data_IF_373472011426
#
_entry.id   IF_373472011426
#
_cell.length_a   1.000
_cell.length_b   1.000
_cell.length_c   1.000
_cell.angle_alpha   90.00
_cell.angle_beta   90.00
_cell.angle_gamma   90.00
#
_symmetry.space_group_name_H-M   'P 1'
#
loop_
_entity.id
_entity.type
_entity.pdbx_description
1 polymer ?
#
# COMPACT_ATOMS: atom_id res chain seq x y z
N UNK A 1 2.19 -14.73 -0.94
CA UNK A 1 2.39 -13.80 0.69
C UNK A 1 1.49 -14.57 1.46
N UNK A 2 2.22 -14.75 2.71
CA UNK A 2 1.36 -14.87 3.59
C UNK A 2 0.57 -14.43 4.87
N UNK A 3 -1.11 -14.28 4.65
CA UNK A 3 -2.14 -12.97 4.97
C UNK A 3 -2.24 -13.38 6.14
N UNK A 4 -2.05 -12.91 7.62
CA UNK A 4 -3.01 -13.16 8.56
C UNK A 4 -3.12 -11.90 9.62
N UNK A 5 -3.83 -12.09 10.26
CA UNK A 5 -4.94 -10.50 10.81
C UNK A 5 -4.12 -9.60 11.12
N UNK A 6 -3.22 -9.41 11.73
CA UNK A 6 -2.24 -7.90 11.59
C UNK A 6 -1.76 -7.62 10.41
N UNK A 7 -1.57 -8.06 9.43
CA UNK A 7 -0.85 -7.66 8.03
C UNK A 7 -1.95 -7.72 6.89
N UNK A 8 -3.48 -7.96 7.68
CA UNK A 8 -4.41 -8.25 6.60
C UNK A 8 -4.93 -7.08 5.63
N UNK A 9 -4.58 -5.87 6.57
CA UNK A 9 -5.12 -4.44 6.11
C UNK A 9 -4.47 -4.11 5.07
N UNK A 10 -2.66 -3.97 4.92
CA UNK A 10 -2.04 -3.52 4.29
C UNK A 10 -1.86 -4.04 3.14
N UNK A 11 -2.05 -5.46 3.13
CA UNK A 11 -2.31 -6.31 1.58
C UNK A 11 -3.55 -6.22 1.29
N UNK A 12 -4.77 -6.14 1.61
CA UNK A 12 -5.72 -5.65 1.04
C UNK A 12 -5.67 -4.44 0.26
N UNK A 13 -4.52 -3.25 0.77
CA UNK A 13 -4.59 -2.36 0.11
C UNK A 13 -4.01 -2.24 -0.95
N UNK A 14 -2.64 -3.60 -0.67
CA UNK A 14 -1.93 -3.43 -2.12
C UNK A 14 -3.23 -4.17 -3.19
N UNK A 15 -3.56 -4.75 -2.45
CA UNK A 15 -5.12 -5.73 -3.63
C UNK A 15 -6.09 -4.97 -4.35
N UNK A 16 -5.81 -4.02 -3.62
CA UNK A 16 -6.95 -3.30 -4.32
C UNK A 16 -6.20 -2.21 -5.27
N UNK A 17 -5.27 -1.71 -4.88
CA UNK A 17 -4.36 -1.27 -5.71
C UNK A 17 -4.09 -2.01 -7.42
N UNK A 18 -3.59 -3.07 -6.97
CA UNK A 18 -3.63 -4.05 -8.46
C UNK A 18 -4.89 -4.33 -9.26
N UNK A 19 -6.16 -5.08 -8.35
CA UNK A 19 -7.32 -5.02 -8.47
C UNK A 19 -8.03 -3.66 -9.38
N UNK A 20 -8.23 -2.93 -8.94
CA UNK A 20 -9.39 -1.64 -8.61
C UNK A 20 -8.40 -0.65 -9.52
N UNK A 21 -7.38 -0.60 -9.50
CA UNK A 21 -6.37 0.93 -9.66
C UNK A 21 -5.68 0.37 -11.13
N UNK A 22 -5.75 -1.00 -11.61
CA UNK A 22 -4.52 -1.24 -12.16
C UNK A 22 -3.38 -1.42 -12.65
N UNK A 23 -2.65 -1.06 -11.55
CA UNK A 23 -1.42 -1.04 -10.93
C UNK A 23 -0.73 -2.53 -11.10
N UNK A 24 0.62 -2.58 -12.30
CA UNK A 24 1.53 -3.73 -12.20
C UNK A 24 1.72 -3.93 -10.99
N UNK A 25 1.78 -5.33 -10.41
CA UNK A 25 2.64 -5.98 -9.25
C UNK A 25 3.78 -6.51 -9.34
N UNK A 26 4.66 -5.31 -10.44
CA UNK A 26 5.81 -5.75 -10.52
C UNK A 26 6.92 -4.53 -9.74
N UNK A 27 7.78 -5.26 -9.12
CA UNK A 27 8.49 -4.26 -8.19
C UNK A 27 9.94 -4.26 -8.38
N UNK A 28 11.08 -3.73 -8.06
CA UNK A 28 12.26 -3.62 -8.22
C UNK A 28 13.24 -3.41 -6.80
N UNK A 29 13.31 -3.81 -6.00
CA UNK A 29 13.85 -4.02 -4.46
C UNK A 29 15.37 -2.76 -5.05
N UNK A 30 15.02 -1.40 -4.47
CA UNK A 30 15.99 -0.68 -4.04
C UNK A 30 15.88 0.07 -2.50
N UNK A 31 16.76 -0.48 -2.06
CA UNK A 31 16.75 0.03 -0.18
C UNK A 31 17.44 1.39 -0.13
N UNK A 32 18.18 1.61 -1.12
CA UNK A 32 18.98 3.43 -0.76
C UNK A 32 17.76 4.41 -0.38
N UNK A 33 16.79 4.07 -1.89
CA UNK A 33 15.50 4.89 -2.49
C UNK A 33 14.48 5.02 -1.43
N UNK A 34 14.93 4.11 -0.17
CA UNK A 34 13.54 4.58 1.10
C UNK A 34 13.46 5.78 1.16
N UNK A 35 14.47 6.41 1.92
CA UNK A 35 14.37 7.66 2.54
C UNK A 35 13.95 8.90 1.48
N UNK A 36 14.00 8.83 0.38
CA UNK A 36 13.56 9.77 -0.83
C UNK A 36 12.12 9.33 -0.91
N UNK A 37 11.81 8.50 -1.33
CA UNK A 37 10.66 7.73 -1.84
C UNK A 37 9.72 7.98 -0.67
N UNK A 38 9.55 7.76 0.68
CA UNK A 38 9.44 8.36 1.65
C UNK A 38 8.98 10.37 1.52
N UNK A 39 9.74 10.76 1.27
CA UNK A 39 9.72 12.24 1.08
C UNK A 39 8.83 12.35 -0.42
N UNK A 40 8.87 11.91 -1.23
CA UNK A 40 8.47 12.21 -2.45
C UNK A 40 6.70 11.54 -2.85
N UNK A 41 6.66 10.69 -1.56
CA UNK A 41 5.41 10.08 -1.06
C UNK A 41 5.02 11.25 -0.52
N UNK A 42 5.12 11.68 0.15
CA UNK A 42 4.66 12.97 1.08
C UNK A 42 4.27 12.48 2.86
N UNK A 43 5.15 11.36 2.63
CA UNK A 43 5.36 10.66 4.33
C UNK A 43 6.28 11.50 5.25
N UNK A 44 6.84 12.16 4.70
CA UNK A 44 7.48 12.97 5.67
C UNK A 44 7.46 14.01 5.93
N UNK A 45 6.19 14.28 5.24
CA UNK A 45 5.67 15.88 5.10
C UNK A 45 5.73 16.35 6.55
N UNK A 46 5.63 17.15 7.13
CA UNK A 46 5.52 17.78 8.04
C UNK A 46 4.35 18.87 8.34
N UNK A 47 3.47 18.81 9.23
CA UNK A 47 2.38 20.03 9.10
C UNK A 47 2.85 21.17 10.31
N UNK A 48 2.22 22.58 10.10
CA UNK A 48 2.42 23.54 11.20
C UNK A 48 1.26 23.11 12.24
N UNK A 49 1.76 22.84 13.54
CA UNK A 49 1.43 22.45 14.84
C UNK A 49 0.73 20.99 14.54
N UNK A 50 1.54 20.25 13.56
CA UNK A 50 0.93 18.57 13.87
C UNK A 50 1.98 17.78 14.50
N UNK A 51 1.30 16.53 14.89
CA UNK A 51 1.78 15.41 15.84
C UNK A 51 2.74 14.65 14.95
N UNK A 52 3.95 14.53 14.45
CA UNK A 52 4.73 13.99 13.51
C UNK A 52 4.17 14.16 11.90
N UNK A 53 5.15 13.12 11.26
CA UNK A 53 4.98 13.17 10.24
C UNK A 53 3.56 12.74 8.97
N UNK A 54 2.96 12.92 8.01
CA UNK A 54 2.42 12.48 6.93
C UNK A 54 1.00 12.60 7.24
N UNK A 55 0.31 12.20 6.14
CA UNK A 55 -1.01 12.90 6.17
C UNK A 55 -1.59 12.06 7.29
N UNK A 56 -1.70 11.08 7.41
CA UNK A 56 -2.75 9.93 8.41
C UNK A 56 -2.51 10.25 9.98
N UNK A 57 -1.64 10.82 10.52
CA UNK A 57 -1.09 11.59 11.42
C UNK A 57 -2.00 13.02 12.19
N UNK A 58 -2.23 13.58 11.06
CA UNK A 58 -2.24 15.04 10.42
C UNK A 58 -3.62 15.01 9.55
N UNK A 59 -4.58 14.32 9.80
CA UNK A 59 -5.63 14.13 8.60
C UNK A 59 -6.53 16.07 7.89
N UNK A 60 -6.88 16.23 9.37
CA UNK A 60 -7.52 17.50 8.93
C UNK A 60 -6.53 18.29 7.93
N UNK A 61 -5.24 18.57 8.39
CA UNK A 61 -4.09 19.50 8.18
C UNK A 61 -3.94 18.69 6.56
N UNK A 62 -3.46 17.89 6.47
CA UNK A 62 -3.47 17.23 5.26
C UNK A 62 -4.65 16.91 3.89
N UNK A 63 -5.25 17.30 4.27
CA UNK A 63 -7.00 17.06 3.42
C UNK A 63 -7.67 15.56 3.56
N UNK A 64 -7.18 14.80 4.50
CA UNK A 64 -7.03 13.15 3.97
C UNK A 64 -8.27 13.32 4.79
N UNK A 65 -9.16 11.58 4.70
CA UNK A 65 -9.90 10.80 5.60
C UNK A 65 -9.08 9.30 6.66
N UNK A 66 -9.63 9.27 7.46
CA UNK A 66 -9.07 7.85 8.01
C UNK A 66 -10.54 7.11 8.62
N UNK A 67 -10.34 5.93 8.36
CA UNK A 67 -11.44 5.04 8.97
C UNK A 67 -11.58 5.32 10.36
N UNK A 68 -13.33 5.38 10.60
CA UNK A 68 -13.67 4.81 12.02
C UNK A 68 -13.19 3.84 12.90
N UNK A 69 -12.80 4.12 13.93
CA UNK A 69 -12.51 3.19 15.49
C UNK A 69 -11.29 2.34 15.21
N UNK A 70 -10.13 3.24 14.89
CA UNK A 70 -8.84 2.74 15.38
C UNK A 70 -7.99 3.66 15.53
N UNK A 71 -6.48 3.53 15.36
CA UNK A 71 -5.40 4.52 15.18
C UNK A 71 -4.65 4.41 13.77
N UNK A 72 -5.20 4.45 12.49
CA UNK A 72 -5.04 4.25 11.40
C UNK A 72 -3.62 5.40 11.04
N UNK A 73 -2.95 5.90 11.33
CA UNK A 73 -1.55 6.85 12.14
C UNK A 73 -0.50 6.25 10.70
N UNK A 74 -0.46 5.29 9.94
CA UNK A 74 0.59 4.82 9.29
C UNK A 74 0.41 4.89 7.94
N UNK A 75 1.10 5.22 7.04
CA UNK A 75 0.81 5.14 5.62
C UNK A 75 1.58 3.80 4.95
N UNK A 76 0.53 3.05 4.78
CA UNK A 76 1.01 1.81 3.82
C UNK A 76 1.78 2.26 2.27
N UNK A 77 2.18 1.86 1.34
CA UNK A 77 2.90 2.59 0.52
C UNK A 77 2.94 1.85 -0.56
N UNK A 78 1.85 1.64 -1.99
CA UNK A 78 1.98 1.21 -2.82
C UNK A 78 2.13 1.75 -3.92
N UNK A 79 3.31 1.72 -5.18
CA UNK A 79 4.74 1.01 -4.80
C UNK A 79 4.78 1.50 -3.26
N UNK A 80 6.33 0.35 -2.61
CA UNK A 80 6.67 0.27 -1.04
C UNK A 80 8.06 1.45 -1.33
N UNK A 81 8.35 2.03 -0.42
CA UNK A 81 9.81 3.05 -0.61
C UNK A 81 10.78 2.07 -0.77
N UNK A 82 10.77 0.98 -0.50
CA UNK A 82 12.06 0.35 -0.84
C UNK A 82 11.92 -0.47 -2.20
N UNK A 83 11.34 0.41 -3.58
CA UNK A 83 11.23 -0.10 -4.28
C UNK A 83 11.75 0.22 -5.23
N UNK A 84 12.27 0.89 -6.55
CA UNK A 84 12.11 1.54 -7.37
C UNK A 84 11.25 2.23 -8.42
N UNK A 85 10.30 1.96 -7.91
CA UNK A 85 8.88 2.24 -8.30
C UNK A 85 7.89 3.15 -7.36
N UNK A 86 8.12 2.99 -6.11
CA UNK A 86 7.98 4.08 -4.70
C UNK A 86 8.24 5.56 -4.95
N UNK A 87 7.52 6.18 -3.99
CA UNK A 87 8.08 7.86 -3.76
C UNK A 87 7.25 8.86 -4.49
N UNK A 88 7.12 9.19 -5.83
CA UNK A 88 6.28 9.98 -6.46
C UNK A 88 5.64 9.38 -7.03
N UNK A 89 3.95 9.74 -6.42
CA UNK A 89 2.41 8.81 -6.81
C UNK A 89 2.13 7.64 -6.19
N UNK A 90 3.11 7.09 -5.19
CA UNK A 90 2.69 5.83 -4.63
C UNK A 90 1.33 6.22 -4.18
N UNK A 91 0.65 5.04 -3.81
CA UNK A 91 -0.62 5.13 -3.56
C UNK A 91 -0.17 4.89 -1.96
N UNK A 92 -1.13 5.92 -0.93
CA UNK A 92 -0.78 5.60 0.54
C UNK A 92 -2.54 5.28 1.14
N UNK A 93 -2.41 4.51 1.98
CA UNK A 93 -3.19 3.59 2.67
C UNK A 93 -3.08 4.26 4.33
N UNK A 94 -4.43 4.74 4.72
CA UNK A 94 -4.25 4.41 6.45
C UNK A 94 -4.08 2.83 6.92
N UNK A 95 -3.26 2.70 7.64
CA UNK A 95 -3.03 1.55 8.16
C UNK A 95 -2.48 2.21 9.97
N UNK A 96 -2.97 0.65 10.54
CA UNK A 96 -2.27 1.16 11.85
C UNK A 96 -0.74 0.59 11.82
N UNK A 97 0.13 1.00 12.74
CA UNK A 97 1.55 0.79 12.82
C UNK A 97 2.06 -0.33 12.57
N UNK A 98 1.08 -1.13 13.84
CA UNK A 98 1.19 -2.84 13.78
C UNK A 98 1.17 -3.51 12.69
N UNK A 99 0.11 -3.13 12.26
CA UNK A 99 -0.05 -3.70 10.55
C UNK A 99 0.81 -3.48 9.77
N UNK A 100 1.24 -2.08 9.48
CA UNK A 100 2.85 -2.13 8.66
C UNK A 100 3.71 -2.59 8.83
N UNK A 101 4.15 -2.95 10.04
CA UNK A 101 5.39 -3.31 10.65
C UNK A 101 5.03 -5.15 10.70
N UNK A 102 3.85 -5.46 10.49
CA UNK A 102 3.72 -7.08 10.09
C UNK A 102 3.93 -7.44 8.70
N UNK A 103 3.53 -6.36 8.40
CA UNK A 103 3.42 -6.82 6.51
C UNK A 103 5.44 -6.54 5.92
N UNK A 104 5.18 -5.49 6.38
CA UNK A 104 6.77 -5.14 6.33
C UNK A 104 7.89 -6.26 7.03
N UNK A 105 7.65 -7.06 8.00
CA UNK A 105 8.53 -8.46 8.37
C UNK A 105 8.13 -9.42 7.28
N UNK A 106 6.91 -9.76 7.11
CA UNK A 106 6.71 -10.51 5.67
C UNK A 106 7.15 -10.68 4.58
N UNK A 107 7.42 -9.17 3.81
CA UNK A 107 7.99 -8.02 2.52
C UNK A 107 9.26 -8.88 2.64
N UNK A 108 10.31 -8.67 4.27
CA UNK A 108 11.51 -8.45 4.83
C UNK A 108 11.79 -10.27 4.25
N UNK A 109 11.01 -11.29 5.20
CA UNK A 109 11.31 -12.21 4.88
C UNK A 109 11.04 -13.24 3.49
N UNK A 110 9.93 -12.98 2.70
CA UNK A 110 9.82 -13.19 1.03
C UNK A 110 11.12 -12.55 0.41
N UNK A 111 11.79 -11.26 1.11
CA UNK A 111 12.82 -11.05 0.21
C UNK A 111 14.16 -11.83 0.60
N UNK A 112 13.93 -12.73 1.93
CA UNK A 112 15.24 -13.62 2.25
C UNK A 112 15.28 -14.85 1.69
N UNK A 113 14.21 -15.26 1.61
CA UNK A 113 13.46 -16.76 1.24
C UNK A 113 13.78 -16.52 -0.28
N UNK A 114 13.59 -15.44 -1.46
CA UNK A 114 13.69 -15.49 -2.67
C UNK A 114 15.07 -15.39 -2.86
N UNK A 115 15.93 -14.72 -2.34
CA UNK A 115 17.12 -14.08 -2.26
C UNK A 115 17.32 -12.34 -3.46
N UNK A 116 16.29 -12.01 -2.83
CA UNK A 116 15.86 -10.63 -3.58
C UNK A 116 16.94 -9.83 -3.15
N UNK A 117 17.45 -9.25 -3.80
CA UNK A 117 18.89 -8.44 -3.43
C UNK A 117 18.50 -6.69 -4.04
N UNK A 118 18.60 -5.62 -3.21
CA UNK A 118 18.74 -4.16 -3.57
C UNK A 118 19.47 -4.07 -4.85
N UNK A 119 19.09 -3.40 -5.75
CA UNK A 119 19.03 -2.89 -7.26
C UNK A 119 20.55 -1.96 -7.13
N UNK A 120 20.57 -1.17 -6.30
CA UNK A 120 21.76 -0.20 -5.81
C UNK A 120 23.06 -1.23 -5.43
N UNK A 121 23.17 -2.28 -5.24
CA UNK A 121 24.32 -3.06 -4.34
C UNK A 121 25.13 -4.06 -5.63
N UNK A 122 24.08 -3.73 -6.32
CA UNK A 122 24.76 -4.98 -7.69
C UNK A 122 23.65 -4.86 -8.55
N UNK A 123 24.55 -4.00 -10.50
CA UNK A 123 23.41 -4.28 -10.88
C UNK A 123 22.87 -5.75 -12.04
N UNK A 124 23.47 -6.31 -11.87
CA UNK A 124 23.04 -7.57 -12.19
C UNK A 124 22.24 -8.63 -10.37
N UNK A 125 21.99 -7.65 -9.43
CA UNK A 125 20.85 -8.41 -8.72
C UNK A 125 19.67 -8.89 -9.25
N UNK A 126 19.08 -10.16 -8.38
CA UNK A 126 17.82 -10.75 -8.48
C UNK A 126 16.73 -9.20 -7.80
N UNK A 127 16.90 -8.38 -8.31
CA UNK A 127 16.34 -7.04 -7.40
C UNK A 127 14.55 -7.21 -7.91
N UNK A 128 14.62 -7.80 -9.40
CA UNK A 128 13.23 -7.50 -9.78
C UNK A 128 12.30 -8.75 -9.37
N UNK A 129 11.20 -8.67 -9.08
CA UNK A 129 9.96 -9.56 -8.32
C UNK A 129 8.70 -9.16 -8.78
N UNK A 130 7.81 -10.13 -8.18
CA UNK A 130 6.66 -9.74 -8.75
C UNK A 130 5.83 -10.65 -6.88
N UNK A 131 5.16 -9.85 -6.47
CA UNK A 131 3.67 -10.41 -5.64
C UNK A 131 2.64 -10.62 -6.37
N UNK A 132 2.83 -12.23 -6.31
CA UNK A 132 1.41 -12.58 -6.85
C UNK A 132 0.84 -13.98 -5.58
N UNK A 133 0.08 -14.40 -5.97
CA UNK A 133 -0.50 -15.93 -4.41
C UNK A 133 -0.61 -15.10 -3.37
N UNK A 134 -1.35 -14.38 -2.67
CA UNK A 134 -2.07 -14.01 -1.53
C UNK A 134 -2.81 -15.48 -0.82
N UNK A 135 -2.05 -15.79 0.00
CA UNK A 135 -2.64 -17.22 0.80
C UNK A 135 -2.95 -16.68 2.22
N UNK A 136 -3.79 -17.37 2.75
CA UNK A 136 -4.46 -17.12 4.49
C UNK A 136 -4.97 -16.59 4.63
N UNK A 137 -5.69 -15.41 5.70
CA UNK A 137 -7.18 -14.58 5.68
C UNK A 137 -6.92 -13.22 5.05
N UNK A 138 -7.51 -13.73 3.95
CA UNK A 138 -7.45 -12.88 2.71
C UNK A 138 -8.57 -11.69 3.25
N UNK A 139 -8.14 -10.42 2.99
CA UNK A 139 -9.40 -9.37 2.89
C UNK A 139 -9.79 -9.44 1.68
N UNK A 140 -11.11 -8.94 1.64
CA UNK A 140 -12.45 -8.98 0.51
C UNK A 140 -11.46 -8.74 -0.98
N UNK A 141 -10.36 -7.41 -1.02
CA UNK A 141 -9.35 -7.19 -2.55
C UNK A 141 -8.85 -8.23 -2.99
N UNK A 142 -7.88 -8.58 -1.80
CA UNK A 142 -7.09 -10.10 -2.03
C UNK A 142 -7.82 -11.05 -2.67
N UNK A 143 -8.98 -11.26 -1.80
CA UNK A 143 -9.71 -12.36 -2.22
C UNK A 143 -10.28 -12.27 -3.91
N UNK A 144 -10.70 -11.34 -4.39
CA UNK A 144 -10.87 -10.56 -5.53
C UNK A 144 -9.77 -10.81 -6.64
N UNK A 145 -9.00 -10.13 -6.47
CA UNK A 145 -7.55 -10.50 -7.21
C UNK A 145 -7.39 -11.82 -7.16
N UNK A 146 -7.09 -12.81 -6.12
CA UNK A 146 -6.79 -13.96 -6.10
C UNK A 146 -8.23 -14.93 -6.99
N UNK A 147 -8.80 -14.46 -7.20
CA UNK A 147 -10.36 -15.24 -8.02
C UNK A 147 -10.09 -14.86 -9.30
N UNK A 148 -9.20 -13.62 -9.85
CA UNK A 148 -9.15 -13.00 -10.93
C UNK A 148 -7.62 -13.75 -11.37
N UNK A 149 -7.17 -14.30 -11.06
CA UNK A 149 -5.98 -15.02 -11.36
C UNK A 149 -4.92 -14.52 -10.95
N UNK A 150 -4.79 -13.39 -10.21
CA UNK A 150 -3.66 -12.00 -9.91
C UNK A 150 -3.66 -11.04 -10.56
N UNK A 151 -4.72 -10.86 -11.60
CA UNK A 151 -4.38 -9.95 -12.92
C UNK A 151 -5.73 -8.67 -12.33
N UNK A 152 -5.49 -7.47 -12.95
CA UNK A 152 -6.44 -6.32 -12.40
C UNK A 152 -7.89 -6.64 -12.93
N UNK A 153 -8.91 -5.71 -12.60
CA UNK A 153 -10.07 -6.17 -13.04
C UNK A 153 -10.68 -4.96 -12.34
N UNK A 154 -10.68 -3.52 -13.26
CA UNK A 154 -11.27 -2.57 -12.67
C UNK A 154 -12.66 -2.49 -12.29
N UNK A 155 -13.19 -3.71 -13.57
CA UNK A 155 -14.58 -3.65 -13.67
C UNK A 155 -15.32 -4.74 -12.80
N UNK A 156 -14.09 -5.47 -11.84
CA UNK A 156 -15.03 -6.18 -10.66
C UNK A 156 -16.13 -5.66 -9.98
N UNK A 157 -16.97 -5.95 -9.67
CA UNK A 157 -17.86 -4.71 -8.53
C UNK A 157 -17.44 -4.54 -7.61
N UNK A 158 -16.68 -5.65 -6.87
CA UNK A 158 -15.90 -5.11 -5.42
C UNK A 158 -15.44 -3.46 -5.57
N UNK A 159 -14.75 -3.24 -6.94
CA UNK A 159 -13.65 -1.83 -7.23
C UNK A 159 -14.92 -0.32 -7.45
N UNK A 160 -16.31 -1.27 -7.69
CA UNK A 160 -17.67 -0.19 -7.35
C UNK A 160 -17.63 0.65 -6.56
N UNK A 161 -18.15 1.76 -6.90
CA UNK A 161 -18.70 2.69 -5.68
C UNK A 161 -19.46 2.06 -4.40
N UNK A 162 -20.62 1.47 -4.78
CA UNK A 162 -21.38 0.45 -3.99
C UNK A 162 -20.75 -1.00 -4.01
N UNK A 163 -19.83 -1.31 -4.42
CA UNK A 163 -19.14 -2.53 -4.41
C UNK A 163 -18.91 -2.87 -2.46
N UNK A 164 -18.87 -4.20 -2.22
CA UNK A 164 -18.75 -4.28 -0.60
C UNK A 164 -17.37 -4.82 0.23
N UNK A 165 -16.47 -4.00 -0.50
CA UNK A 165 -14.83 -3.86 -0.13
C UNK A 165 -15.02 -3.63 1.60
N UNK A 166 -15.79 -4.20 2.32
CA UNK A 166 -15.41 -3.80 3.99
C UNK A 166 -14.69 -5.36 4.30
N UNK A 167 -15.67 -5.92 4.16
CA UNK A 167 -15.34 -7.57 5.34
C UNK A 167 -15.63 -7.76 6.18
N UNK A 168 -14.61 -8.21 7.25
CA UNK A 168 -14.10 -8.66 8.57
C UNK A 168 -13.46 -6.83 9.10
N UNK A 169 -12.89 -6.03 7.91
CA UNK A 169 -12.07 -4.98 8.78
C UNK A 169 -13.53 -3.52 8.90
N UNK A 170 -14.72 -3.80 8.63
CA UNK A 170 -15.61 -2.82 9.00
C UNK A 170 -15.93 -1.67 8.39
N UNK A 171 -14.67 -1.42 7.08
CA UNK A 171 -14.50 -0.39 6.68
C UNK A 171 -14.12 -1.08 5.13
N UNK A 172 -13.96 -0.16 4.19
CA UNK A 172 -13.87 -0.24 2.87
C UNK A 172 -12.50 0.34 2.44
N UNK A 173 -11.49 -0.48 2.36
CA UNK A 173 -10.15 0.21 2.29
C UNK A 173 -9.86 0.81 0.75
N UNK A 174 -11.01 0.83 0.25
CA UNK A 174 -10.78 1.46 -1.47
C UNK A 174 -11.51 3.03 -1.18
N UNK A 175 -11.74 3.27 0.24
CA UNK A 175 -12.43 4.30 -0.23
C UNK A 175 -11.05 5.77 0.61
N UNK A 176 -10.64 4.92 1.07
CA UNK A 176 -8.65 5.73 1.87
C UNK A 176 -7.52 5.75 1.08
N UNK A 177 -8.00 5.72 -0.27
CA UNK A 177 -6.86 5.70 -0.87
C UNK A 177 -6.13 6.98 -1.26
N UNK A 178 -4.83 7.31 -1.37
CA UNK A 178 -4.08 9.16 -1.59
C UNK A 178 -3.42 8.86 -2.40
N UNK A 179 -2.78 9.64 -3.22
CA UNK A 179 -1.49 10.05 -3.98
C UNK A 179 -0.97 11.46 -3.55
N UNK A 180 0.33 11.65 -3.22
CA UNK A 180 0.97 12.93 -3.12
C UNK A 180 1.50 13.63 -4.10
N UNK A 181 0.97 15.11 -4.46
CA UNK A 181 1.70 15.49 -6.29
C UNK A 181 2.40 16.66 -5.49
N UNK A 182 3.58 15.78 -4.77
CA UNK A 182 4.78 17.26 -4.40
C UNK A 182 4.10 18.31 -3.50
N UNK A 183 2.62 18.69 -3.57
CA UNK A 183 2.03 19.82 -2.98
C UNK A 183 1.01 19.60 -1.82
N UNK A 184 0.21 18.58 -2.10
CA UNK A 184 -1.21 18.40 -1.74
C UNK A 184 -1.89 16.54 -1.94
N UNK A 185 -2.53 16.12 -1.06
CA UNK A 185 -3.19 14.32 -1.24
C UNK A 185 -4.38 14.64 -2.09
N UNK A 186 -4.34 13.41 -3.10
CA UNK A 186 -5.40 13.25 -3.76
C UNK A 186 -5.82 12.07 -3.92
N UNK A 187 -7.65 12.00 -3.92
CA UNK A 187 -7.61 10.32 -4.61
C UNK A 187 -7.35 10.20 -5.62
N UNK A 188 -6.88 9.06 -5.78
CA UNK A 188 -6.44 8.56 -7.29
C UNK A 188 -7.93 8.78 -8.66
N UNK A 189 -7.64 8.93 -9.68
CA UNK A 189 -8.96 9.00 -10.69
C UNK A 189 -9.53 7.25 -10.48
N UNK A 190 -10.65 7.47 -10.11
CA UNK A 190 -11.29 5.94 -10.31
C UNK A 190 -11.56 5.11 -9.13
N UNK A 191 -10.75 5.73 -7.97
CA UNK A 191 -10.45 5.30 -6.88
C UNK A 191 -12.46 5.41 -5.97
N UNK A 192 -12.56 4.59 -5.05
CA UNK A 192 -14.24 4.47 -4.24
C UNK A 192 -13.80 6.10 -3.66
#
# INVERSE_FOLDING_TARGET
MNVSGNNALPFDADCYAILCLERKPLFQRNSSESADNRKDAGVRKTFPGGKGTGPFRNPTQAGVNVPPGGNFVSPEEFFSASTMQGGDQAYLFPVTEASQRSQGGTINDFYRRYKVESAHKNPNAKSWYQITGWSGQLGPYCQALQNNGGNSNRNDPICKKDGNGKGSLGFDVGEYVYYYDGQSYHKPQGSK
#
